data_IF_331762961819
#
_entry.id   IF_331762961819
#
_cell.length_a   1.000
_cell.length_b   1.000
_cell.length_c   1.000
_cell.angle_alpha   90.00
_cell.angle_beta   90.00
_cell.angle_gamma   90.00
#
_symmetry.space_group_name_H-M   'P 1'
#
loop_
_entity.id
_entity.type
_entity.pdbx_description
1 polymer ?
#
# COMPACT_ATOMS: atom_id res chain seq x y z
N UNK A 1 -30.87 4.49 -13.38
CA UNK A 1 -31.26 3.27 -12.57
C UNK A 1 -30.99 2.07 -13.23
N UNK A 2 -29.77 1.37 -13.42
CA UNK A 2 -29.77 0.36 -14.60
C UNK A 2 -29.43 -1.07 -13.27
N UNK A 3 -30.62 -1.29 -13.16
CA UNK A 3 -30.26 -2.78 -12.50
C UNK A 3 -29.51 -3.65 -13.13
N UNK A 4 -28.50 -4.20 -12.93
CA UNK A 4 -27.62 -5.18 -13.21
C UNK A 4 -28.15 -6.69 -12.85
N UNK A 5 -29.11 -7.11 -13.64
CA UNK A 5 -29.84 -8.44 -13.26
C UNK A 5 -28.82 -9.68 -13.06
N UNK A 6 -27.73 -10.40 -13.11
CA UNK A 6 -27.61 -11.50 -13.27
C UNK A 6 -26.03 -11.78 -14.13
N UNK A 7 -25.21 -11.33 -13.15
CA UNK A 7 -23.79 -11.65 -13.49
C UNK A 7 -23.59 -11.69 -11.85
N UNK A 8 -22.37 -12.35 -11.64
CA UNK A 8 -21.97 -13.02 -10.11
C UNK A 8 -21.43 -11.79 -9.88
N UNK A 9 -20.99 -12.00 -8.65
CA UNK A 9 -21.05 -10.89 -7.71
C UNK A 9 -19.79 -9.64 -8.82
N UNK A 10 -20.20 -8.47 -8.32
CA UNK A 10 -18.82 -7.25 -9.08
C UNK A 10 -18.50 -6.55 -8.05
N UNK A 11 -17.01 -7.06 -8.05
CA UNK A 11 -16.36 -6.15 -6.81
C UNK A 11 -15.87 -5.28 -7.52
N UNK A 12 -16.07 -3.92 -6.47
CA UNK A 12 -15.40 -2.62 -6.82
C UNK A 12 -14.39 -1.79 -6.24
N UNK A 13 -13.60 -1.22 -6.91
CA UNK A 13 -12.23 -0.39 -5.65
C UNK A 13 -12.46 0.68 -6.67
N UNK A 14 -12.15 1.56 -5.29
CA UNK A 14 -12.39 2.84 -5.33
C UNK A 14 -10.60 3.50 -5.67
N UNK A 15 -9.86 4.25 -6.00
CA UNK A 15 -8.29 4.57 -5.90
C UNK A 15 -8.37 5.92 -5.78
N UNK A 16 -8.06 7.05 -4.65
CA UNK A 16 -7.78 8.15 -4.67
C UNK A 16 -6.82 8.73 -5.94
N UNK A 17 -5.76 7.89 -5.75
CA UNK A 17 -5.18 8.68 -6.52
C UNK A 17 -5.48 8.46 -8.48
N UNK A 18 -4.76 9.63 -9.45
CA UNK A 18 -4.98 9.26 -10.44
C UNK A 18 -4.79 8.59 -11.39
N UNK A 19 -3.80 7.21 -10.87
CA UNK A 19 -3.95 6.13 -11.35
C UNK A 19 -3.26 4.89 -9.78
N UNK A 20 -3.36 4.34 -10.47
CA UNK A 20 -2.72 2.34 -9.18
C UNK A 20 -1.58 3.18 -8.88
N UNK A 21 -1.06 3.24 -7.83
CA UNK A 21 0.18 3.06 -7.44
C UNK A 21 0.61 4.44 -7.45
N UNK A 22 0.36 5.79 -7.83
CA UNK A 22 0.51 6.66 -7.60
C UNK A 22 1.03 7.41 -6.59
N UNK A 23 0.81 7.14 -5.82
CA UNK A 23 1.15 7.92 -4.31
C UNK A 23 2.04 7.08 -3.65
N UNK A 24 2.67 5.84 -4.21
CA UNK A 24 3.54 4.90 -3.61
C UNK A 24 5.06 5.44 -4.40
N UNK A 25 6.11 5.97 -3.27
CA UNK A 25 6.89 6.47 -4.27
C UNK A 25 8.49 5.39 -4.15
N UNK A 26 7.98 4.19 -3.01
CA UNK A 26 9.72 3.82 -2.65
C UNK A 26 9.68 2.14 -3.41
N UNK A 27 10.65 1.96 -3.96
CA UNK A 27 10.96 0.38 -3.85
C UNK A 27 10.70 -0.42 -2.52
N UNK A 28 10.35 -1.58 -2.48
CA UNK A 28 10.69 -2.31 -1.15
C UNK A 28 11.39 -3.65 -1.43
N UNK A 29 11.65 -4.44 -0.20
CA UNK A 29 12.25 -5.93 -0.70
C UNK A 29 10.86 -6.40 -0.38
N UNK A 30 10.54 -7.60 -1.59
CA UNK A 30 9.12 -7.79 -1.34
C UNK A 30 9.68 -9.89 -1.12
N UNK A 31 8.94 -10.30 -0.19
CA UNK A 31 8.83 -11.76 0.14
C UNK A 31 7.65 -12.42 -1.13
N UNK A 32 8.53 -13.04 -2.09
CA UNK A 32 6.87 -13.74 -3.18
C UNK A 32 6.55 -14.84 -2.15
N UNK A 33 6.38 -14.88 -1.16
CA UNK A 33 5.61 -16.11 -0.47
C UNK A 33 3.72 -16.18 -0.81
N UNK A 34 3.54 -14.96 -0.35
CA UNK A 34 1.91 -14.75 -0.66
C UNK A 34 2.05 -14.27 -2.27
N UNK A 35 2.64 -14.04 -3.29
CA UNK A 35 2.08 -13.86 -5.04
C UNK A 35 2.08 -15.29 -5.15
N UNK A 36 3.23 -15.84 -4.45
CA UNK A 36 3.73 -17.89 -5.02
C UNK A 36 2.19 -18.71 -5.00
N UNK A 37 1.40 -17.92 -3.86
CA UNK A 37 0.23 -18.89 -3.36
C UNK A 37 -1.12 -18.51 -4.31
N UNK A 38 -1.00 -17.14 -4.40
CA UNK A 38 -2.28 -16.08 -4.56
C UNK A 38 -2.27 -16.53 -6.41
N UNK A 39 -0.68 -15.94 -7.32
CA UNK A 39 -0.73 -16.22 -9.06
C UNK A 39 0.89 -17.21 -8.72
N UNK A 40 0.05 -18.88 -8.53
CA UNK A 40 1.58 -19.59 -8.77
C UNK A 40 2.49 -19.26 -10.06
N UNK A 41 1.94 -18.59 -11.15
CA UNK A 41 2.50 -18.58 -12.55
C UNK A 41 3.31 -17.22 -12.97
N UNK A 42 2.98 -16.13 -11.63
CA UNK A 42 3.71 -14.60 -11.94
C UNK A 42 5.05 -14.67 -12.20
N UNK A 43 5.80 -15.59 -12.46
CA UNK A 43 7.14 -15.25 -13.02
C UNK A 43 6.56 -15.61 -14.19
N UNK A 44 6.05 -15.82 -14.99
CA UNK A 44 5.86 -16.16 -16.64
C UNK A 44 5.00 -15.13 -17.36
N UNK A 45 4.11 -14.59 -16.43
CA UNK A 45 3.06 -13.42 -16.61
C UNK A 45 3.58 -11.82 -16.82
N UNK A 46 4.86 -11.53 -17.21
CA UNK A 46 5.56 -10.21 -17.43
C UNK A 46 5.50 -9.40 -16.81
N UNK A 47 5.52 -10.02 -14.86
CA UNK A 47 5.75 -9.17 -14.17
C UNK A 47 6.79 -8.39 -14.15
N UNK A 48 6.30 -7.27 -13.01
CA UNK A 48 7.72 -6.35 -12.44
C UNK A 48 8.57 -6.21 -11.62
N UNK A 49 8.83 -7.95 -11.14
CA UNK A 49 9.44 -8.57 -9.96
C UNK A 49 10.15 -9.15 -10.71
N UNK A 50 11.71 -8.58 -11.36
CA UNK A 50 12.94 -9.35 -11.77
C UNK A 50 14.34 -9.18 -11.14
N UNK A 51 14.07 -8.64 -10.10
CA UNK A 51 15.58 -8.30 -9.51
C UNK A 51 15.73 -9.25 -8.17
N UNK A 52 16.29 -9.94 -7.96
CA UNK A 52 15.95 -11.12 -6.95
C UNK A 52 17.21 -10.40 -6.07
N UNK A 53 16.97 -10.02 -4.87
CA UNK A 53 17.84 -10.02 -3.62
C UNK A 53 19.23 -11.35 -4.17
N UNK A 54 19.87 -10.31 -4.21
CA UNK A 54 21.88 -11.12 -4.65
C UNK A 54 22.59 -11.04 -2.89
N UNK A 55 22.58 -9.92 -2.34
CA UNK A 55 23.46 -9.45 -1.42
C UNK A 55 22.84 -8.98 -0.15
N UNK A 56 22.53 -9.27 1.51
CA UNK A 56 22.24 -8.37 2.10
C UNK A 56 23.74 -8.28 2.76
N UNK A 57 23.35 -6.26 3.30
CA UNK A 57 24.74 -6.18 4.40
C UNK A 57 24.18 -5.27 5.14
N UNK A 58 24.80 -5.60 6.62
CA UNK A 58 24.35 -4.81 7.51
C UNK A 58 25.23 -4.06 8.14
N UNK A 59 25.00 -3.03 8.27
CA UNK A 59 25.97 -2.00 8.63
C UNK A 59 25.59 -1.43 10.09
N UNK A 60 26.64 -0.97 10.94
CA UNK A 60 26.37 -0.20 12.20
C UNK A 60 27.37 0.81 11.48
N UNK A 61 26.48 1.83 11.83
CA UNK A 61 27.04 3.52 10.88
C UNK A 61 27.44 4.05 12.89
N UNK A 62 28.41 4.73 12.77
CA UNK A 62 29.25 5.65 13.84
C UNK A 62 29.71 6.79 13.18
N UNK A 63 29.93 7.76 14.43
CA UNK A 63 30.55 9.15 13.76
C UNK A 63 31.81 8.99 13.39
N UNK A 64 32.42 8.14 13.15
CA UNK A 64 34.35 7.79 12.69
C UNK A 64 33.45 6.87 11.69
N UNK A 65 32.74 6.52 11.16
CA UNK A 65 31.66 5.45 9.38
C UNK A 65 30.97 4.08 10.13
N UNK A 66 30.98 3.58 9.46
CA UNK A 66 30.32 2.10 9.52
C UNK A 66 31.21 0.89 9.79
N UNK A 67 30.63 0.66 10.35
CA UNK A 67 31.22 -1.61 10.77
C UNK A 67 30.00 -2.93 10.11
N UNK A 68 30.48 -3.53 8.91
CA UNK A 68 29.95 -4.24 8.22
C UNK A 68 29.81 -5.58 9.46
N UNK A 69 28.43 -5.62 9.67
CA UNK A 69 28.14 -6.80 10.66
C UNK A 69 27.78 -7.89 9.84
N UNK A 70 28.69 -9.27 10.21
CA UNK A 70 28.92 -10.42 9.12
C UNK A 70 27.09 -10.99 9.39
N UNK A 71 26.37 -11.58 8.05
CA UNK A 71 25.11 -12.04 7.98
C UNK A 71 24.74 -13.01 8.75
N UNK A 72 25.66 -14.21 9.15
CA UNK A 72 25.34 -15.14 9.84
C UNK A 72 24.82 -14.99 12.06
N UNK A 73 25.54 -13.39 12.22
CA UNK A 73 24.61 -13.12 13.22
C UNK A 73 23.48 -12.09 13.46
N UNK A 74 22.94 -12.11 12.43
CA UNK A 74 21.76 -11.39 12.15
C UNK A 74 20.58 -12.47 12.03
N UNK A 75 19.56 -11.72 12.86
CA UNK A 75 18.38 -13.22 12.94
C UNK A 75 17.92 -13.27 11.54
N UNK A 76 17.42 -14.83 11.63
CA UNK A 76 17.22 -15.19 10.31
C UNK A 76 16.23 -14.42 9.46
N UNK A 77 14.88 -14.02 10.42
CA UNK A 77 13.55 -12.15 10.06
C UNK A 77 14.23 -11.74 9.71
N UNK A 78 15.78 -10.92 9.25
CA UNK A 78 16.26 -9.93 9.05
C UNK A 78 16.90 -10.55 7.59
N UNK A 79 16.93 -11.78 6.77
CA UNK A 79 17.42 -12.11 5.54
C UNK A 79 16.64 -12.01 4.34
N UNK A 80 16.83 -11.78 3.34
CA UNK A 80 16.17 -11.30 2.47
C UNK A 80 16.22 -12.11 1.21
N UNK A 81 17.23 -13.19 1.82
CA UNK A 81 17.23 -14.48 0.81
C UNK A 81 15.99 -14.84 -0.12
N UNK A 82 16.28 -14.84 -1.42
CA UNK A 82 14.92 -15.45 -2.13
C UNK A 82 13.83 -13.91 -2.26
N UNK A 83 14.15 -13.27 -1.75
CA UNK A 83 13.19 -11.74 -1.75
C UNK A 83 13.83 -11.20 -2.89
N UNK A 84 12.87 -10.31 -3.77
CA UNK A 84 12.89 -9.35 -4.71
C UNK A 84 13.12 -8.26 -4.40
N UNK A 85 13.96 -7.11 -5.14
CA UNK A 85 13.86 -5.80 -4.87
C UNK A 85 12.75 -5.22 -5.89
N UNK A 86 11.85 -4.47 -5.88
CA UNK A 86 11.19 -4.10 -6.20
C UNK A 86 10.23 -2.62 -6.65
N UNK A 87 9.88 -2.20 -7.39
CA UNK A 87 8.97 -0.83 -7.18
C UNK A 87 7.93 -1.27 -6.95
N UNK A 88 6.96 -0.74 -5.38
CA UNK A 88 6.04 -1.17 -5.45
C UNK A 88 4.47 -0.53 -6.35
N UNK A 89 4.93 0.56 -6.87
CA UNK A 89 4.20 1.09 -7.61
C UNK A 89 3.66 0.24 -8.82
N UNK A 90 5.06 0.05 -9.50
CA UNK A 90 4.64 -0.99 -10.71
C UNK A 90 3.99 -2.41 -10.54
N UNK A 91 4.28 -3.00 -9.15
CA UNK A 91 3.75 -4.52 -8.93
C UNK A 91 2.42 -3.88 -8.29
N UNK A 92 2.00 -2.89 -7.87
CA UNK A 92 0.38 -2.48 -7.82
C UNK A 92 -0.68 -2.23 -9.42
N UNK A 93 0.12 -1.61 -10.17
CA UNK A 93 -0.41 -1.56 -11.28
C UNK A 93 -0.53 -2.87 -12.19
N UNK A 94 0.51 -3.63 -11.97
CA UNK A 94 0.52 -4.98 -12.33
C UNK A 94 -0.43 -6.28 -11.72
N UNK A 95 -0.86 -5.36 -10.56
CA UNK A 95 -1.96 -6.38 -9.64
C UNK A 95 -3.43 -5.64 -10.15
N UNK A 96 -3.18 -4.51 -10.41
CA UNK A 96 -4.35 -4.31 -10.85
C UNK A 96 -4.97 -4.60 -11.93
N UNK A 97 -4.32 -5.06 -13.21
CA UNK A 97 -4.62 -5.64 -14.03
C UNK A 97 -4.78 -7.04 -14.14
N UNK A 98 -4.24 -7.54 -12.84
CA UNK A 98 -4.68 -9.11 -12.46
C UNK A 98 -5.92 -9.27 -12.32
N UNK A 99 -6.37 -8.41 -11.33
CA UNK A 99 -7.61 -7.81 -10.95
C UNK A 99 -8.35 -7.52 -11.64
N UNK A 100 -8.41 -6.51 -12.67
CA UNK A 100 -8.96 -6.46 -14.02
C UNK A 100 -9.43 -7.75 -14.80
N UNK A 101 -8.76 -8.28 -14.77
CA UNK A 101 -8.60 -10.06 -16.08
C UNK A 101 -9.53 -10.98 -15.14
N UNK A 102 -9.51 -10.94 -13.67
CA UNK A 102 -10.72 -11.59 -13.02
C UNK A 102 -12.12 -10.71 -12.69
N UNK A 103 -12.35 -9.69 -13.54
CA UNK A 103 -13.53 -8.67 -13.51
C UNK A 103 -13.95 -7.85 -12.29
N UNK A 104 -12.65 -7.63 -12.02
CA UNK A 104 -12.77 -6.45 -10.80
C UNK A 104 -12.65 -5.10 -11.51
N UNK A 105 -13.67 -4.10 -11.03
CA UNK A 105 -13.73 -2.82 -11.96
C UNK A 105 -13.21 -1.86 -10.92
N UNK A 106 -12.09 -1.24 -11.50
CA UNK A 106 -11.29 -0.48 -10.75
C UNK A 106 -11.26 1.03 -11.37
N UNK A 107 -11.38 1.98 -10.13
CA UNK A 107 -11.79 3.17 -10.66
C UNK A 107 -10.94 4.36 -9.80
N UNK A 108 -9.68 4.44 -11.14
CA UNK A 108 -9.04 5.65 -10.68
C UNK A 108 -9.27 7.34 -10.65
N UNK A 109 -8.58 7.42 -9.53
CA UNK A 109 -8.98 8.79 -9.50
C UNK A 109 -10.45 9.14 -8.42
N UNK A 110 -10.98 8.30 -7.95
CA UNK A 110 -12.40 8.62 -7.19
C UNK A 110 -12.04 8.31 -5.57
N UNK A 111 -12.27 9.43 -5.32
CA UNK A 111 -11.98 9.17 -3.38
C UNK A 111 -13.16 9.27 -3.43
N UNK A 112 -13.56 8.09 -1.40
CA UNK A 112 -14.71 7.82 -1.01
C UNK A 112 -14.82 8.95 -0.23
N UNK A 113 -16.10 10.17 -0.16
CA UNK A 113 -15.66 10.98 1.10
C UNK A 113 -16.83 10.70 2.52
N UNK A 114 -17.76 9.83 2.54
CA UNK A 114 -18.88 9.30 3.43
C UNK A 114 -18.83 7.93 3.49
N UNK A 115 -19.78 7.52 4.28
CA UNK A 115 -20.48 6.08 4.82
C UNK A 115 -21.64 5.79 4.41
N UNK A 116 -22.21 4.89 3.74
CA UNK A 116 -23.34 4.80 3.64
C UNK A 116 -23.89 3.59 5.05
N UNK A 117 -24.83 4.03 6.01
CA UNK A 117 -25.03 3.38 6.96
C UNK A 117 -26.87 2.61 7.11
N UNK A 118 -26.86 1.75 7.18
CA UNK A 118 -28.68 0.78 7.22
C UNK A 118 -29.32 1.35 8.70
N UNK A 119 -30.62 1.03 8.64
CA UNK A 119 -31.33 1.34 10.03
C UNK A 119 -31.06 1.02 11.17
N UNK A 120 -30.19 -0.34 11.08
CA UNK A 120 -29.25 -1.25 12.12
C UNK A 120 -28.34 -0.75 12.22
N UNK A 121 -27.47 0.51 11.70
CA UNK A 121 -26.01 0.98 11.81
C UNK A 121 -25.34 0.27 11.07
N UNK A 122 -25.41 -0.79 10.45
CA UNK A 122 -24.49 -1.77 9.11
C UNK A 122 -24.01 -1.05 8.43
N UNK A 123 -23.07 -0.98 8.35
CA UNK A 123 -22.03 -0.35 6.83
C UNK A 123 -22.68 -1.11 5.80
N UNK A 124 -23.18 -0.50 5.28
CA UNK A 124 -23.78 -0.72 3.35
C UNK A 124 -23.17 -0.21 2.49
N UNK A 125 -22.14 1.03 2.69
CA UNK A 125 -21.73 1.29 1.45
C UNK A 125 -20.96 2.76 1.67
N UNK A 126 -20.38 3.47 0.40
CA UNK A 126 -19.65 4.39 0.55
C UNK A 126 -20.07 5.76 -0.72
N UNK A 127 -20.18 6.63 -0.25
CA UNK A 127 -20.12 7.84 -1.41
C UNK A 127 -18.70 8.07 -1.90
N UNK A 128 -18.62 7.77 -3.14
CA UNK A 128 -17.63 7.48 -3.94
C UNK A 128 -17.67 8.98 -5.36
N UNK A 129 -16.54 9.47 -5.24
CA UNK A 129 -16.26 10.78 -6.95
C UNK A 129 -17.09 12.00 -6.42
N UNK A 130 -17.55 12.18 -5.01
CA UNK A 130 -17.75 13.65 -4.99
C UNK A 130 -17.10 14.42 -4.75
N UNK A 131 -17.14 15.58 -5.41
CA UNK A 131 -15.91 17.03 -5.47
C UNK A 131 -16.54 18.26 -5.24
N UNK A 132 -15.47 18.95 -5.06
CA UNK A 132 -15.68 20.27 -4.55
C UNK A 132 -16.99 20.77 -3.96
N UNK A 133 -16.75 20.63 -2.52
CA UNK A 133 -17.04 20.44 -1.17
C UNK A 133 -15.95 21.61 -0.73
N UNK A 134 -16.17 22.48 -0.17
CA UNK A 134 -15.53 24.26 0.62
C UNK A 134 -15.02 23.04 2.61
N UNK A 135 -14.04 24.12 2.74
CA UNK A 135 -13.96 23.94 3.94
C UNK A 135 -15.13 23.22 5.38
N UNK A 136 -15.84 24.05 5.43
CA UNK A 136 -17.29 23.74 5.92
C UNK A 136 -17.75 22.48 5.49
N UNK A 137 -17.43 22.13 4.25
CA UNK A 137 -18.31 20.82 3.77
C UNK A 137 -19.75 21.46 3.00
N UNK A 138 -20.04 22.66 2.60
CA UNK A 138 -20.46 23.19 1.72
C UNK A 138 -20.32 22.86 0.21
N UNK A 139 -21.24 22.86 -0.33
CA UNK A 139 -21.44 22.89 -1.88
C UNK A 139 -20.81 24.36 -2.25
N UNK A 140 -19.64 24.07 -3.35
CA UNK A 140 -18.86 25.31 -3.82
C UNK A 140 -19.38 25.32 -5.41
N UNK A 141 -18.90 26.01 -6.42
CA UNK A 141 -19.23 26.56 -7.45
C UNK A 141 -19.10 25.67 -8.28
N UNK A 142 -17.77 24.81 -7.79
CA UNK A 142 -18.00 23.07 -8.90
C UNK A 142 -18.43 21.84 -8.21
N UNK A 143 -19.00 21.95 -7.43
CA UNK A 143 -19.60 20.43 -6.33
C UNK A 143 -20.19 19.89 -7.70
N UNK A 144 -20.07 18.46 -7.34
CA UNK A 144 -19.97 17.57 -8.34
C UNK A 144 -20.43 16.56 -6.90
N UNK A 145 -21.69 15.86 -7.15
CA UNK A 145 -22.85 14.64 -6.11
C UNK A 145 -21.58 13.85 -6.25
N UNK A 146 -21.34 12.94 -5.09
CA UNK A 146 -20.92 11.85 -5.30
C UNK A 146 -21.53 10.75 -5.71
N UNK A 147 -21.44 9.62 -5.92
CA UNK A 147 -22.37 8.45 -6.40
C UNK A 147 -22.54 7.36 -5.30
N UNK A 148 -23.79 6.71 -4.53
CA UNK A 148 -23.23 5.78 -3.88
C UNK A 148 -23.25 4.58 -4.44
N UNK A 149 -21.72 3.60 -3.41
CA UNK A 149 -21.57 2.68 -3.81
C UNK A 149 -22.02 1.14 -3.05
N UNK A 150 -23.25 0.50 -2.88
CA UNK A 150 -23.82 -0.30 -2.52
C UNK A 150 -22.90 -1.43 -2.72
N UNK A 151 -22.39 -2.59 -1.81
CA UNK A 151 -22.28 -3.64 -1.30
C UNK A 151 -22.31 -4.35 -0.14
N UNK A 152 -22.40 -5.87 -0.35
CA UNK A 152 -22.75 -7.05 0.79
C UNK A 152 -21.70 -7.01 1.53
N UNK A 153 -20.38 -6.34 1.23
CA UNK A 153 -19.06 -6.15 1.86
C UNK A 153 -19.03 -5.26 1.39
N UNK A 154 -17.84 -4.39 2.25
CA UNK A 154 -17.02 -3.16 2.33
C UNK A 154 -16.14 -3.00 2.91
N UNK A 155 -14.79 -3.42 1.85
CA UNK A 155 -13.52 -3.04 2.46
C UNK A 155 -12.73 -1.94 2.66
N UNK A 156 -12.02 -1.24 3.82
CA UNK A 156 -11.89 0.06 3.78
C UNK A 156 -10.17 -0.76 4.18
N UNK A 157 -9.39 -0.18 3.07
CA UNK A 157 -8.10 -0.32 2.91
C UNK A 157 -7.02 1.40 2.75
N UNK A 158 -7.50 1.93 3.33
CA UNK A 158 -7.28 3.74 3.25
C UNK A 158 -5.93 3.77 4.00
N UNK A 159 -5.03 3.00 4.48
CA UNK A 159 -4.19 3.08 5.10
C UNK A 159 -4.12 3.44 6.63
N UNK A 160 -3.03 3.48 7.43
CA UNK A 160 -2.43 4.22 9.12
C UNK A 160 -3.58 5.40 9.02
N UNK A 161 -3.73 6.01 8.01
CA UNK A 161 -4.72 7.51 8.43
C UNK A 161 -5.71 7.25 7.57
N UNK A 162 -6.50 7.01 7.37
CA UNK A 162 -7.67 6.25 6.01
C UNK A 162 -8.81 7.37 6.97
N UNK A 163 -9.18 8.44 6.23
CA UNK A 163 -10.27 9.13 7.01
C UNK A 163 -11.43 8.81 6.84
N UNK A 164 -12.01 7.36 6.10
CA UNK A 164 -13.32 6.58 6.85
C UNK A 164 -13.11 5.53 7.63
N UNK A 165 -11.96 5.47 7.71
CA UNK A 165 -11.34 4.30 8.69
C UNK A 165 -11.33 4.83 10.50
N UNK A 166 -11.57 6.28 10.16
CA UNK A 166 -11.35 6.67 11.40
C UNK A 166 -12.60 7.13 11.61
N UNK A 167 -13.52 6.98 10.58
CA UNK A 167 -15.01 7.18 11.34
C UNK A 167 -15.80 6.08 11.28
N UNK A 168 -15.45 4.65 10.92
CA UNK A 168 -15.50 3.70 11.36
C UNK A 168 -15.31 2.81 12.69
N UNK A 169 -13.71 3.45 12.80
CA UNK A 169 -13.31 3.01 14.10
C UNK A 169 -14.08 3.77 15.51
N UNK A 170 -13.99 4.83 15.06
CA UNK A 170 -15.62 5.72 16.22
C UNK A 170 -16.51 5.11 16.34
N UNK A 171 -17.21 5.06 15.46
CA UNK A 171 -18.59 4.54 15.32
C UNK A 171 -18.64 3.41 15.61
N UNK A 172 -17.92 2.24 15.48
CA UNK A 172 -18.21 1.14 15.94
C UNK A 172 -17.59 0.36 17.24
N UNK A 173 -16.55 1.83 18.00
CA UNK A 173 -15.79 1.76 19.13
C UNK A 173 -14.50 0.41 18.91
N UNK A 174 -13.80 0.60 17.61
CA UNK A 174 -12.60 -0.49 17.63
C UNK A 174 -11.94 -0.44 18.04
N UNK A 175 -11.38 0.60 18.77
CA UNK A 175 -10.32 0.57 19.63
C UNK A 175 -10.66 0.69 20.96
N UNK A 176 -11.06 0.25 21.88
CA UNK A 176 -11.78 -0.27 22.69
C UNK A 176 -10.93 -0.97 23.77
N UNK A 177 -10.23 -1.76 22.96
CA UNK A 177 -9.14 -2.88 23.73
C UNK A 177 -8.07 -2.82 23.04
N UNK A 178 -7.81 -1.84 22.14
CA UNK A 178 -6.75 -1.75 21.25
C UNK A 178 -5.23 -0.80 22.10
N UNK A 179 -4.49 -1.32 21.98
CA UNK A 179 -3.05 -0.15 23.16
C UNK A 179 -2.75 0.68 21.58
N UNK A 180 -2.10 1.94 22.46
CA UNK A 180 -2.06 3.44 22.10
C UNK A 180 -1.19 2.93 20.87
N UNK A 181 -1.74 3.27 19.61
CA UNK A 181 -0.95 3.20 18.09
C UNK A 181 0.62 3.66 18.18
N UNK A 182 1.42 2.92 17.98
CA UNK A 182 3.16 3.67 18.08
C UNK A 182 3.15 3.68 16.25
N UNK A 183 3.50 4.67 15.98
CA UNK A 183 3.59 5.43 14.83
C UNK A 183 5.02 5.85 14.33
N UNK A 184 5.83 5.11 13.59
CA UNK A 184 7.26 5.73 12.71
C UNK A 184 6.71 6.51 11.70
N UNK A 185 8.33 7.40 12.05
CA UNK A 185 8.14 8.62 10.46
C UNK A 185 9.34 7.50 9.68
N UNK A 186 8.78 7.83 8.55
CA UNK A 186 9.79 7.12 7.43
C UNK A 186 9.84 8.22 6.18
N UNK A 187 10.96 8.72 5.65
CA UNK A 187 11.63 9.35 4.49
C UNK A 187 11.82 8.29 3.83
N UNK A 188 11.63 8.45 2.62
CA UNK A 188 11.81 7.69 1.44
C UNK A 188 12.54 8.28 0.15
N UNK A 189 13.52 8.60 -0.61
CA UNK A 189 14.12 9.01 -1.64
C UNK A 189 14.35 8.17 -2.50
N UNK A 190 14.39 7.96 -4.16
CA UNK A 190 15.01 7.88 -4.92
C UNK A 190 16.05 8.43 -5.57
N UNK A 191 17.37 7.55 -5.87
CA UNK A 191 18.68 8.25 -5.51
C UNK A 191 19.13 7.22 -7.35
N UNK A 192 19.47 8.39 -8.23
CA UNK A 192 20.12 8.12 -9.16
C UNK A 192 21.81 7.67 -8.95
N UNK A 193 22.36 6.28 -9.14
CA UNK A 193 23.59 5.81 -8.66
C UNK A 193 24.28 5.63 -10.08
N UNK A 194 25.56 6.61 -10.04
CA UNK A 194 26.44 6.11 -11.22
C UNK A 194 26.62 4.40 -11.84
N UNK A 195 26.61 4.09 -12.54
CA UNK A 195 26.44 2.70 -13.67
C UNK A 195 27.87 1.87 -12.80
N UNK A 196 29.17 2.93 -12.48
CA UNK A 196 29.92 2.11 -12.02
C UNK A 196 30.18 1.47 -10.15
N UNK A 197 29.15 2.31 -9.59
CA UNK A 197 28.75 1.97 -8.06
C UNK A 197 27.74 1.23 -8.09
N UNK A 198 26.67 0.97 -9.18
CA UNK A 198 25.34 0.20 -9.22
C UNK A 198 25.70 -1.27 -8.58
N UNK A 199 25.62 -1.93 -7.41
CA UNK A 199 25.57 -2.96 -7.68
C UNK A 199 24.18 -3.86 -7.44
N UNK A 200 23.46 -4.27 -8.62
CA UNK A 200 21.91 -5.11 -8.77
C UNK A 200 21.83 -6.23 -7.47
N UNK A 201 21.13 -6.49 -6.70
CA UNK A 201 20.05 -7.07 -6.00
C UNK A 201 21.15 -7.15 -4.80
N UNK A 202 21.94 -5.63 -4.46
CA UNK A 202 22.07 -5.41 -2.99
C UNK A 202 21.33 -4.93 -2.27
N UNK A 203 21.13 -5.50 -1.18
CA UNK A 203 20.28 -4.99 -0.45
C UNK A 203 21.42 -4.17 1.33
N UNK A 204 21.67 -3.04 1.08
CA UNK A 204 22.58 -2.74 2.01
C UNK A 204 21.72 -2.11 3.42
N UNK A 205 21.55 -2.52 4.50
CA UNK A 205 20.67 -1.69 5.97
C UNK A 205 21.90 -1.42 6.50
N UNK A 206 21.37 -0.32 6.75
CA UNK A 206 22.56 0.79 8.21
C UNK A 206 21.49 0.88 9.36
N UNK A 207 22.27 0.91 10.27
CA UNK A 207 21.40 1.08 11.60
C UNK A 207 22.65 2.16 12.07
N UNK A 208 21.89 3.25 12.32
CA UNK A 208 22.78 5.04 13.19
C UNK A 208 22.15 4.40 14.48
N UNK A 209 22.70 4.87 15.43
CA UNK A 209 22.94 3.98 17.15
C UNK A 209 21.91 5.18 17.37
N UNK A 210 21.20 4.67 18.72
CA UNK A 210 21.10 4.89 20.07
C UNK A 210 19.58 4.79 20.64
N UNK A 211 18.97 5.56 19.77
CA UNK A 211 17.68 5.78 20.59
C UNK A 211 15.92 5.19 19.35
N UNK A 212 15.99 6.01 18.30
CA UNK A 212 15.59 5.13 17.53
C UNK A 212 16.00 4.46 16.36
N UNK A 213 15.77 3.28 16.30
CA UNK A 213 16.50 2.47 14.84
C UNK A 213 15.54 3.04 13.75
N UNK A 214 16.62 3.84 13.01
CA UNK A 214 16.68 4.53 11.41
C UNK A 214 17.09 3.50 10.96
N UNK A 215 16.26 3.16 9.72
CA UNK A 215 16.81 2.42 8.78
C UNK A 215 16.52 3.54 8.09
N UNK A 216 17.96 3.02 6.98
CA UNK A 216 17.99 4.00 5.49
C UNK A 216 18.25 2.46 4.81
N UNK A 217 17.31 1.90 3.85
CA UNK A 217 17.77 1.50 2.92
C UNK A 217 18.32 2.57 1.90
N UNK A 218 19.44 2.57 1.04
CA UNK A 218 20.26 3.04 0.18
C UNK A 218 20.25 2.26 -1.13
#
# INVERSE_FOLDING_TARGET
MTSSRGLGDVYKRQEKGSEVGSHIISGAVLDPTGLDKLIPNWKNMNSPIKTKVKEDKFYFLGPAGGIQIPNFLMPPLMSNHGNYIVSMSKVCRWLAVQAEQLGVEIFPGMACSELIYGNSNELKGVIAGEFGKDSDGKPGPMYEPGMEVIGKYVFIAEGVRGSLAKKIIANYDLSKNSDYPKFGIGIKEVWEVKSEKHKEGQVPVSYTHLTLPTIRSV
#
